data_IF_232310667362
#
_entry.id   IF_232310667362
#
_cell.length_a   1.000
_cell.length_b   1.000
_cell.length_c   1.000
_cell.angle_alpha   90.00
_cell.angle_beta   90.00
_cell.angle_gamma   90.00
#
_symmetry.space_group_name_H-M   'P 1'
#
loop_
_entity.id
_entity.type
_entity.pdbx_description
1 polymer ?
#
# COMPACT_ATOMS: atom_id res chain seq x y z
N UNK A 1 5.97 15.95 1.64
CA UNK A 1 6.71 14.69 1.65
C UNK A 1 7.58 14.08 0.17
N UNK A 2 8.83 14.20 0.34
CA UNK A 2 9.66 13.42 -0.98
C UNK A 2 8.95 12.33 -1.28
N UNK A 3 8.92 11.78 -2.61
CA UNK A 3 8.84 10.49 -3.14
C UNK A 3 9.62 9.68 -2.61
N UNK A 4 10.75 9.75 -2.84
CA UNK A 4 12.15 9.34 -2.28
C UNK A 4 12.14 8.36 -0.92
N UNK A 5 11.82 9.10 -0.21
CA UNK A 5 11.91 8.69 1.57
C UNK A 5 10.68 7.98 1.76
N UNK A 6 9.68 7.89 1.08
CA UNK A 6 8.78 6.39 1.48
C UNK A 6 9.15 5.71 1.00
N UNK A 7 9.81 4.76 1.98
CA UNK A 7 10.40 3.43 2.25
C UNK A 7 10.01 2.16 1.79
N UNK A 8 10.48 1.73 0.66
CA UNK A 8 9.94 0.59 0.07
C UNK A 8 9.05 0.86 -1.18
N UNK A 9 8.69 1.81 -1.96
CA UNK A 9 7.83 2.41 -2.50
C UNK A 9 8.68 2.86 -3.57
N UNK A 10 8.15 2.77 -5.11
CA UNK A 10 8.91 2.93 -5.88
C UNK A 10 8.51 4.92 -6.47
N UNK A 11 9.16 5.59 -6.70
CA UNK A 11 9.03 7.10 -6.81
C UNK A 11 8.10 7.48 -8.03
N UNK A 12 7.51 7.30 -8.25
CA UNK A 12 6.70 7.01 -9.99
C UNK A 12 6.44 8.04 -10.51
N UNK A 13 6.38 9.34 -9.92
CA UNK A 13 6.49 10.63 -10.16
C UNK A 13 7.53 11.82 -9.62
N UNK A 14 8.86 11.01 -9.71
CA UNK A 14 10.15 11.72 -8.97
C UNK A 14 10.23 12.03 -8.26
N UNK A 15 11.27 12.28 -7.52
CA UNK A 15 11.60 12.11 -6.32
C UNK A 15 11.33 13.34 -4.85
N UNK A 16 10.49 14.20 -5.72
CA UNK A 16 9.65 14.91 -4.91
C UNK A 16 8.33 14.51 -4.60
N UNK A 17 8.30 13.78 -5.16
CA UNK A 17 6.54 13.59 -5.47
C UNK A 17 5.64 11.93 -4.75
N UNK A 18 5.31 11.69 -4.04
CA UNK A 18 4.76 10.40 -3.40
C UNK A 18 3.81 9.93 -4.20
N UNK A 19 3.36 8.89 -3.78
CA UNK A 19 1.95 8.23 -4.92
C UNK A 19 1.37 7.98 -3.95
N UNK A 20 0.03 8.31 -3.67
CA UNK A 20 -0.70 7.87 -2.29
C UNK A 20 -1.89 7.44 -2.99
N UNK A 21 -2.68 6.16 -2.74
CA UNK A 21 -4.31 5.88 -3.36
C UNK A 21 -5.05 5.76 -1.91
N UNK A 22 -5.73 6.94 -1.95
CA UNK A 22 -6.39 7.48 -1.21
C UNK A 22 -7.81 6.86 -1.58
N UNK A 23 -8.20 6.06 -0.71
CA UNK A 23 -9.59 5.40 -1.05
C UNK A 23 -10.74 6.54 -0.24
N UNK A 24 -11.10 7.42 -0.99
CA UNK A 24 -11.92 8.68 -0.41
C UNK A 24 -13.38 8.29 0.57
N UNK A 25 -13.57 6.62 0.63
CA UNK A 25 -14.54 6.45 0.85
C UNK A 25 -14.14 5.98 2.68
N UNK A 26 -12.75 5.22 2.93
CA UNK A 26 -12.70 5.07 4.27
C UNK A 26 -11.37 5.85 4.99
N UNK A 27 -11.16 7.10 4.37
CA UNK A 27 -10.36 7.81 5.13
C UNK A 27 -9.01 6.94 6.12
N UNK A 28 -8.59 6.30 5.15
CA UNK A 28 -7.20 5.16 5.72
C UNK A 28 -6.01 5.73 4.96
N UNK A 29 -5.57 6.89 5.76
CA UNK A 29 -4.14 7.64 5.31
C UNK A 29 -3.07 6.58 5.76
N UNK A 30 -2.96 5.55 5.98
CA UNK A 30 -1.99 4.48 5.87
C UNK A 30 -1.17 4.55 5.01
N UNK A 31 0.21 4.63 4.90
CA UNK A 31 1.04 4.24 3.75
C UNK A 31 1.34 2.89 3.92
N UNK A 32 2.44 2.43 4.98
CA UNK A 32 2.92 1.35 4.91
C UNK A 32 2.96 0.50 6.53
N UNK A 33 3.64 -0.45 6.85
CA UNK A 33 3.96 -1.38 8.02
C UNK A 33 5.17 -1.10 7.54
N UNK A 34 6.05 -0.88 8.87
CA UNK A 34 7.32 -0.96 8.72
C UNK A 34 7.70 -1.94 9.90
N UNK A 35 8.98 -3.08 9.62
CA UNK A 35 9.24 -3.66 11.01
C UNK A 35 10.35 -2.97 11.62
N UNK A 36 10.16 -3.14 12.57
CA UNK A 36 11.32 -2.87 13.72
C UNK A 36 11.80 -3.73 14.64
N UNK A 37 11.34 -5.03 14.85
CA UNK A 37 11.87 -5.94 15.04
C UNK A 37 10.89 -7.46 15.03
N UNK A 38 11.08 -8.64 15.20
CA UNK A 38 9.99 -9.70 15.09
C UNK A 38 9.08 -9.35 15.76
N UNK A 39 8.70 -8.61 17.04
CA UNK A 39 7.77 -8.20 17.83
C UNK A 39 7.70 -6.92 17.87
N UNK A 40 7.59 -5.93 17.72
CA UNK A 40 7.41 -4.45 17.12
C UNK A 40 7.26 -4.17 15.69
N UNK A 41 6.27 -3.68 15.52
CA UNK A 41 6.17 -2.70 13.97
C UNK A 41 5.47 -1.53 14.29
N UNK A 42 5.62 -0.44 13.35
CA UNK A 42 4.82 0.48 13.16
C UNK A 42 4.10 0.47 12.07
N UNK A 43 2.57 0.70 12.17
CA UNK A 43 1.62 1.24 11.02
C UNK A 43 2.13 3.07 10.40
N UNK A 44 2.33 3.09 9.19
CA UNK A 44 3.15 4.61 9.45
C UNK A 44 2.00 5.08 8.53
N UNK A 45 1.83 6.44 8.61
CA UNK A 45 0.43 7.10 7.88
C UNK A 45 1.13 7.61 6.42
N UNK A 46 0.96 8.21 5.50
CA UNK A 46 1.17 9.29 4.52
C UNK A 46 1.89 10.42 4.80
N UNK A 47 1.39 11.08 5.78
CA UNK A 47 2.09 12.01 6.02
C UNK A 47 4.00 11.67 6.88
N UNK A 48 3.50 10.57 7.63
CA UNK A 48 4.83 10.02 8.22
C UNK A 48 4.68 9.89 9.63
N UNK A 49 4.16 9.98 10.21
CA UNK A 49 3.84 9.65 11.45
C UNK A 49 3.53 8.22 11.60
N UNK A 50 4.06 7.46 13.01
CA UNK A 50 3.26 6.26 12.78
C UNK A 50 3.01 5.77 14.06
N UNK A 51 1.87 5.11 14.20
CA UNK A 51 1.28 4.19 15.20
C UNK A 51 1.94 2.84 15.45
N UNK A 52 2.21 2.86 16.71
CA UNK A 52 3.21 1.82 17.07
C UNK A 52 2.50 0.46 17.78
N UNK A 53 3.11 -0.83 16.96
CA UNK A 53 2.38 -2.41 17.33
C UNK A 53 3.07 -3.16 18.01
N UNK A 54 2.82 -3.85 19.62
CA UNK A 54 4.08 -4.59 19.82
C UNK A 54 3.15 -6.25 19.83
N UNK A 55 3.87 -7.19 20.07
CA UNK A 55 3.37 -9.07 19.89
C UNK A 55 3.05 -8.68 21.17
N UNK A 56 1.40 -9.44 21.56
CA UNK A 56 1.00 -9.81 22.45
C UNK A 56 1.72 -10.97 23.12
N UNK A 57 1.87 -11.25 24.37
CA UNK A 57 2.74 -12.21 25.46
C UNK A 57 2.49 -14.14 24.46
N UNK A 58 1.52 -14.00 23.44
CA UNK A 58 1.33 -15.51 23.26
C UNK A 58 2.02 -15.18 21.42
N UNK A 59 2.28 -13.97 21.39
CA UNK A 59 2.92 -13.80 20.01
C UNK A 59 2.17 -14.12 18.77
N UNK A 60 0.44 -14.16 18.82
CA UNK A 60 -0.13 -14.55 17.46
C UNK A 60 -0.86 -12.76 17.96
N UNK A 61 -0.91 -12.06 18.21
CA UNK A 61 -1.90 -10.92 18.16
C UNK A 61 -0.53 -9.47 18.47
N UNK A 62 -0.91 -8.62 17.79
CA UNK A 62 -0.11 -7.38 17.64
C UNK A 62 -1.10 -6.28 19.06
N UNK A 63 -0.42 -5.01 19.89
CA UNK A 63 -1.31 -4.49 20.79
C UNK A 63 -0.62 -3.29 20.68
N UNK A 64 -1.91 -2.25 19.98
CA UNK A 64 -1.55 -0.85 19.56
C UNK A 64 -1.17 -0.31 20.66
N UNK A 65 -0.16 0.80 20.38
CA UNK A 65 -0.09 2.02 21.54
C UNK A 65 -1.26 2.21 22.14
N UNK A 66 -0.62 3.54 23.62
CA UNK A 66 -2.33 3.54 23.80
C UNK A 66 -3.09 4.75 23.43
N UNK A 67 -3.95 4.86 23.59
CA UNK A 67 -5.19 5.69 22.02
C UNK A 67 -5.21 5.61 20.91
N UNK A 68 -4.70 4.38 20.52
CA UNK A 68 -5.43 3.55 19.19
C UNK A 68 -5.77 2.53 19.43
N UNK A 69 -6.60 2.44 20.48
CA UNK A 69 -7.13 0.59 20.87
C UNK A 69 -8.48 0.40 19.85
N UNK A 70 -8.76 1.44 18.92
CA UNK A 70 -9.81 1.33 18.03
C UNK A 70 -9.22 0.43 16.39
N UNK A 71 -8.06 0.21 16.90
CA UNK A 71 -7.04 -0.55 15.81
C UNK A 71 -6.91 -1.91 15.91
N UNK A 72 -7.16 -2.78 15.11
CA UNK A 72 -6.79 -4.00 15.07
C UNK A 72 -5.90 -4.30 14.36
N UNK A 73 -4.19 -4.52 14.51
CA UNK A 73 -3.92 -5.10 13.47
C UNK A 73 -3.51 -6.88 13.63
N UNK A 74 -3.39 -7.66 12.09
CA UNK A 74 -3.58 -9.01 11.87
C UNK A 74 -2.06 -8.75 10.90
N UNK A 75 -1.65 -10.28 11.41
CA UNK A 75 -0.68 -10.78 10.25
C UNK A 75 0.24 -10.66 11.16
N UNK A 76 1.31 -11.10 10.60
CA UNK A 76 3.36 -11.36 10.31
C UNK A 76 4.04 -10.52 10.34
N UNK A 77 5.40 -10.47 10.38
CA UNK A 77 6.49 -10.19 9.80
C UNK A 77 7.25 -11.05 8.62
N UNK A 78 6.58 -11.88 8.68
CA UNK A 78 6.89 -12.86 7.41
C UNK A 78 5.83 -13.00 6.39
N UNK A 79 4.11 -12.62 6.63
CA UNK A 79 3.31 -13.14 6.21
C UNK A 79 2.45 -11.67 5.48
N UNK A 80 1.49 -11.32 5.40
CA UNK A 80 0.96 -10.38 5.10
C UNK A 80 0.12 -9.36 6.60
N UNK A 81 -0.10 -8.19 6.55
CA UNK A 81 -0.78 -7.46 7.49
C UNK A 81 -2.09 -6.96 7.26
N UNK A 82 -3.03 -7.04 8.01
CA UNK A 82 -4.51 -6.66 8.20
C UNK A 82 -4.77 -5.62 8.99
N UNK A 83 -4.79 -4.63 8.83
CA UNK A 83 -5.64 -3.00 9.94
C UNK A 83 -7.02 -3.10 9.66
N UNK A 84 -7.55 -3.41 10.63
CA UNK A 84 -9.08 -2.58 10.90
C UNK A 84 -9.44 -1.93 11.76
N UNK A 85 -10.14 -0.90 11.48
CA UNK A 85 -10.51 0.15 12.86
C UNK A 85 -12.71 -0.73 12.75
N UNK A 86 -13.12 0.52 14.20
CA UNK A 86 -14.34 0.06 14.39
C UNK A 86 -15.47 0.38 13.51
N UNK A 87 -14.95 1.24 12.79
CA UNK A 87 -15.72 1.44 11.90
C UNK A 87 -15.71 0.37 10.59
N UNK A 88 -15.31 0.00 10.05
CA UNK A 88 -15.26 -1.26 9.44
C UNK A 88 -14.52 -1.14 8.23
N UNK A 89 -13.43 -0.39 8.13
CA UNK A 89 -12.17 -0.06 7.39
C UNK A 89 -11.31 -1.16 7.33
N UNK A 90 -10.70 -1.76 6.26
CA UNK A 90 -9.83 -2.86 6.23
C UNK A 90 -8.72 -2.85 5.59
N UNK A 91 -7.60 -2.15 5.85
CA UNK A 91 -5.96 -1.85 4.95
C UNK A 91 -5.25 -3.60 5.35
N UNK A 92 -5.10 -3.74 3.79
CA UNK A 92 -3.94 -4.78 3.36
C UNK A 92 -2.99 -4.37 2.91
N UNK A 93 -1.83 -4.66 3.86
CA UNK A 93 -0.27 -4.34 3.78
C UNK A 93 0.15 -5.94 2.95
N UNK A 94 1.08 -5.24 1.56
CA UNK A 94 2.19 -6.85 1.39
C UNK A 94 3.47 -6.24 1.27
N UNK A 95 4.40 -7.17 1.04
CA UNK A 95 6.05 -7.23 0.88
C UNK A 95 6.00 -6.78 -0.97
N UNK A 96 6.57 -6.02 -1.17
CA UNK A 96 7.40 -5.84 -2.46
C UNK A 96 8.47 -7.33 -2.87
N UNK A 97 9.20 -7.76 -1.51
CA UNK A 97 9.97 -8.98 -1.54
C UNK A 97 10.12 -9.55 -0.53
N UNK A 98 10.17 -10.85 -0.56
CA UNK A 98 10.44 -11.85 0.97
C UNK A 98 11.42 -11.13 1.51
N UNK A 99 12.69 -10.22 1.63
CA UNK A 99 13.52 -10.11 2.34
C UNK A 99 13.13 -8.06 2.78
N UNK A 100 12.18 -7.94 2.15
CA UNK A 100 11.58 -6.42 2.32
C UNK A 100 11.32 -6.55 3.91
N UNK A 101 11.59 -5.33 4.62
CA UNK A 101 11.68 -4.78 5.96
C UNK A 101 10.10 -3.86 5.78
N UNK A 102 9.73 -3.72 4.37
CA UNK A 102 8.38 -2.61 4.61
C UNK A 102 7.23 -3.87 3.86
N UNK A 103 6.00 -3.54 4.30
CA UNK A 103 4.72 -4.08 3.59
C UNK A 103 3.96 -2.38 3.28
N UNK A 104 3.67 -2.39 1.97
CA UNK A 104 2.74 -1.32 1.29
C UNK A 104 1.53 -1.61 1.38
N UNK A 105 0.49 -0.48 1.37
CA UNK A 105 -0.80 -0.83 0.74
C UNK A 105 -0.91 -1.15 -0.66
N UNK A 106 -2.15 -2.75 -0.40
CA UNK A 106 -2.20 -3.36 -1.20
C UNK A 106 -3.97 -3.12 -1.50
N UNK A 107 -4.53 -3.35 -0.25
CA UNK A 107 -5.90 -3.00 -0.32
C UNK A 107 -6.74 -1.96 0.79
N UNK A 108 -7.67 -1.53 0.32
CA UNK A 108 -8.54 -0.71 1.52
C UNK A 108 -10.28 -1.27 0.76
N UNK A 109 -10.37 -1.73 1.92
CA UNK A 109 -11.99 -2.24 1.87
C UNK A 109 -13.00 -1.38 3.20
N UNK A 110 -14.30 -2.05 3.06
CA UNK A 110 -15.33 -1.56 4.20
C UNK A 110 -15.19 -3.16 4.38
N UNK A 111 -15.43 -3.62 5.41
CA UNK A 111 -15.73 -4.90 5.62
C UNK A 111 -17.35 -5.49 5.88
N UNK A 112 -17.88 -6.44 5.61
CA UNK A 112 -18.89 -6.99 5.30
C UNK A 112 -19.84 -6.38 3.59
N UNK A 113 -19.14 -5.30 3.49
CA UNK A 113 -19.47 -4.68 1.66
C UNK A 113 -18.57 -5.30 0.53
N UNK A 114 -18.74 -6.05 -0.70
CA UNK A 114 -18.42 -7.01 -1.54
C UNK A 114 -18.20 -6.10 -2.63
N UNK A 115 -16.97 -5.56 -3.03
CA UNK A 115 -16.32 -4.82 -4.05
C UNK A 115 -16.67 -2.79 -4.34
N UNK A 116 -16.81 -2.83 -2.57
CA UNK A 116 -16.66 -1.23 -2.09
C UNK A 116 -14.70 -0.82 -1.62
N UNK A 117 -14.22 -1.94 -2.13
CA UNK A 117 -12.73 -1.32 -1.86
C UNK A 117 -12.06 -0.71 -3.41
N UNK A 118 -11.08 -0.84 -2.97
CA UNK A 118 -10.09 0.17 -4.09
C UNK A 118 -8.70 -1.10 -3.76
N UNK A 119 -8.27 -1.93 -4.60
CA UNK A 119 -7.34 -2.89 -4.62
C UNK A 119 -5.93 -2.18 -5.32
N UNK A 120 -4.92 -1.78 -4.66
CA UNK A 120 -3.59 -1.33 -5.36
C UNK A 120 -2.37 -3.20 -5.92
N UNK A 121 -2.44 -3.68 -7.34
CA UNK A 121 -1.97 -4.04 -7.73
C UNK A 121 -0.45 -3.64 -7.89
N UNK A 122 0.97 -4.32 -6.96
CA UNK A 122 2.23 -3.73 -7.35
C UNK A 122 3.01 -4.74 -8.12
N UNK A 123 4.13 -3.77 -8.71
CA UNK A 123 5.10 -5.49 -9.21
C UNK A 123 6.28 -4.73 -8.40
N UNK A 124 6.90 -6.10 -8.59
CA UNK A 124 8.43 -5.91 -7.99
C UNK A 124 9.50 -5.06 -9.00
N UNK A 125 10.26 -4.15 -8.18
CA UNK A 125 11.51 -3.61 -9.54
C UNK A 125 12.72 -3.26 -8.71
N UNK A 126 13.96 -3.29 -9.20
CA UNK A 126 14.82 -3.02 -8.70
C UNK A 126 15.40 -1.77 -9.30
N UNK A 127 15.53 -0.55 -8.14
CA UNK A 127 16.10 0.60 -8.30
C UNK A 127 17.28 1.14 -7.27
N UNK A 128 18.59 1.14 -7.69
CA UNK A 128 19.70 1.37 -6.91
C UNK A 128 19.95 0.34 -5.99
N UNK A 129 19.99 -0.60 -6.62
CA UNK A 129 20.00 -2.17 -5.97
C UNK A 129 19.14 -2.16 -4.81
N UNK A 130 17.99 -1.56 -4.61
CA UNK A 130 16.76 -2.16 -3.65
C UNK A 130 15.45 -2.58 -4.42
N UNK A 131 15.02 -3.47 -3.36
CA UNK A 131 13.79 -4.48 -4.21
C UNK A 131 12.29 -2.90 -3.76
N UNK A 132 11.75 -2.61 -5.00
CA UNK A 132 10.92 -1.30 -4.50
C UNK A 132 9.42 -2.18 -5.30
N UNK A 133 8.06 -1.92 -4.04
CA UNK A 133 6.84 -2.24 -4.87
C UNK A 133 6.59 -0.74 -5.72
N UNK A 134 6.48 -1.04 -6.98
CA UNK A 134 6.13 0.03 -8.25
C UNK A 134 4.22 -0.15 -8.52
N UNK A 135 3.10 0.51 -8.20
CA UNK A 135 2.14 0.36 -8.84
C UNK A 135 1.60 -0.15 -9.94
N UNK A 136 1.24 -1.29 -10.21
CA UNK A 136 0.86 -1.58 -11.84
C UNK A 136 -0.71 -0.97 -12.18
N UNK A 137 -1.34 -1.48 -11.22
CA UNK A 137 -2.69 -1.07 -11.37
C UNK A 137 -3.47 -0.66 -10.07
N UNK A 138 -4.27 0.43 -9.73
CA UNK A 138 -5.17 0.40 -9.37
C UNK A 138 -6.79 -0.35 -10.02
N UNK A 139 -7.65 -0.82 -8.86
CA UNK A 139 -8.95 -1.50 -9.18
C UNK A 139 -9.91 -1.01 -8.46
N UNK A 140 -10.92 -0.17 -8.67
CA UNK A 140 -12.07 -0.39 -7.95
C UNK A 140 -13.52 -0.57 -8.70
N UNK A 141 -13.78 -1.74 -8.73
CA UNK A 141 -15.20 -2.49 -9.34
C UNK A 141 -15.82 -1.68 -8.75
N UNK A 142 -17.30 -1.64 -9.54
CA UNK A 142 -18.73 -1.24 -8.88
C UNK A 142 -19.04 -2.86 -8.30
N UNK A 143 -20.46 -2.75 -8.02
CA UNK A 143 -20.86 -4.19 -7.40
C UNK A 143 -21.36 -4.82 -8.76
N UNK A 144 -21.12 -4.49 -9.99
CA UNK A 144 -21.11 -5.57 -11.69
C UNK A 144 -20.14 -6.48 -11.38
N UNK A 145 -19.30 -6.30 -10.68
CA UNK A 145 -17.89 -6.67 -11.21
C UNK A 145 -17.10 -7.21 -9.89
N UNK A 146 -16.39 -8.31 -9.83
CA UNK A 146 -15.68 -8.69 -8.72
C UNK A 146 -13.67 -7.98 -9.08
N UNK A 147 -13.04 -7.58 -8.26
CA UNK A 147 -11.71 -7.32 -7.88
C UNK A 147 -11.26 -8.15 -8.67
N UNK A 148 -11.53 -9.49 -8.64
CA UNK A 148 -10.33 -10.24 -9.33
C UNK A 148 -10.71 -10.71 -10.64
N UNK A 149 -12.08 -10.48 -11.33
CA UNK A 149 -12.65 -10.32 -12.78
C UNK A 149 -11.99 -8.71 -13.69
N UNK A 150 -11.63 -8.22 -12.38
CA UNK A 150 -11.36 -6.88 -13.15
C UNK A 150 -9.60 -6.53 -12.85
N UNK A 151 -9.14 -7.47 -12.46
CA UNK A 151 -7.74 -7.36 -12.62
C UNK A 151 -7.04 -8.48 -13.53
N UNK A 152 -8.04 -10.06 -13.84
CA UNK A 152 -7.60 -10.91 -15.27
C UNK A 152 -8.25 -10.13 -16.57
N UNK A 153 -9.18 -9.65 -16.96
CA UNK A 153 -10.02 -8.69 -17.74
C UNK A 153 -10.65 -7.15 -17.25
N UNK A 154 -9.72 -6.56 -17.31
CA UNK A 154 -10.43 -4.98 -17.12
C UNK A 154 -11.32 -4.09 -17.52
N UNK A 155 -11.69 -5.08 -19.47
CA UNK A 155 -12.76 -4.70 -19.92
C UNK A 155 -14.01 -4.76 -19.54
N UNK A 156 -14.00 -5.54 -18.53
CA UNK A 156 -15.36 -6.31 -18.12
C UNK A 156 -16.27 -5.27 -17.49
N UNK A 157 -17.79 -4.94 -18.03
CA UNK A 157 -18.83 -4.31 -17.42
C UNK A 157 -18.66 -3.77 -16.13
N UNK A 158 -18.44 -2.88 -15.37
CA UNK A 158 -18.05 -2.81 -13.87
C UNK A 158 -16.80 -2.17 -13.31
N UNK A 159 -15.95 -2.85 -14.37
CA UNK A 159 -14.29 -2.28 -13.89
C UNK A 159 -13.77 -1.29 -13.79
N UNK A 160 -13.65 -0.31 -13.08
CA UNK A 160 -12.82 0.80 -13.04
C UNK A 160 -11.08 0.48 -12.68
N UNK A 161 -10.75 0.87 -13.58
CA UNK A 161 -8.78 0.19 -13.53
C UNK A 161 -8.13 1.49 -13.99
N UNK A 162 -7.47 1.90 -13.34
CA UNK A 162 -5.87 3.17 -13.91
C UNK A 162 -5.13 1.97 -14.04
N UNK A 163 -4.13 2.21 -15.02
CA UNK A 163 -2.85 1.33 -15.04
C UNK A 163 -2.08 2.41 -15.35
N UNK A 164 -0.95 1.79 -14.90
CA UNK A 164 0.86 2.31 -14.85
C UNK A 164 1.17 2.01 -16.27
N UNK A 165 1.65 2.61 -17.26
CA UNK A 165 2.45 2.00 -18.35
C UNK A 165 3.32 2.47 -18.14
N UNK A 166 4.75 1.77 -18.04
CA UNK A 166 6.32 2.12 -17.94
C UNK A 166 7.23 2.35 -18.91
N UNK A 167 7.85 2.94 -19.48
CA UNK A 167 8.71 2.93 -20.54
C UNK A 167 10.07 2.63 -19.84
N UNK A 168 10.19 1.39 -21.03
CA UNK A 168 11.31 0.83 -20.80
C UNK A 168 13.04 1.56 -21.08
N UNK A 169 12.29 2.71 -21.66
CA UNK A 169 13.43 3.65 -22.38
C UNK A 169 13.03 4.93 -22.54
N UNK A 170 13.95 5.86 -21.78
CA UNK A 170 13.26 7.27 -22.25
C UNK A 170 14.46 7.85 -23.35
N UNK A 171 13.24 8.69 -23.90
CA UNK A 171 14.15 9.20 -25.60
C UNK A 171 14.48 10.89 -24.62
N UNK A 172 14.85 10.82 -23.59
CA UNK A 172 14.87 12.66 -23.49
C UNK A 172 16.12 12.91 -23.30
N UNK A 173 16.76 13.59 -24.71
CA UNK A 173 18.36 13.89 -24.59
C UNK A 173 17.82 15.11 -24.59
N UNK A 174 17.94 15.57 -23.24
CA UNK A 174 17.42 16.61 -22.56
C UNK A 174 18.68 17.70 -22.08
N UNK A 175 19.82 18.35 -23.19
CA UNK A 175 20.55 18.97 -23.03
C UNK A 175 19.91 20.62 -23.82
N UNK A 176 19.46 21.48 -22.86
CA UNK A 176 19.10 22.91 -23.43
C UNK A 176 18.51 23.28 -22.22
N UNK A 177 19.02 23.84 -21.17
CA UNK A 177 18.53 25.25 -20.62
C UNK A 177 18.38 26.00 -21.30
N UNK A 178 17.32 26.63 -21.84
CA UNK A 178 16.66 28.02 -22.58
C UNK A 178 15.92 28.54 -21.33
N UNK A 179 16.59 29.61 -20.91
CA UNK A 179 15.37 30.44 -19.56
C UNK A 179 16.18 30.86 -18.51
#
# INVERSE_FOLDING_TARGET
>A
NRGDSQEGQAAIFGKEWVSGTAAEATESDYSHVRRISDTAVDVVLEEGDAIHFTANAAKNGWVPEPGSEDLTLKGSVTGTFTLSDTEGTVTTFTKADAAATTWQVSSVLDDGLTNSGIKVVSETVTVGGKKLARPKRIIAPTTAATTAACETTPATRGCKVLEFVYATATTATGTANSD
#
